data_IF_263591330965
#
_entry.id   IF_263591330965
#
_cell.length_a   1.000
_cell.length_b   1.000
_cell.length_c   1.000
_cell.angle_alpha   90.00
_cell.angle_beta   90.00
_cell.angle_gamma   90.00
#
_symmetry.space_group_name_H-M   'P 1'
#
loop_
_entity.id
_entity.type
_entity.pdbx_description
1 polymer ?
#
# COMPACT_ATOMS: atom_id res chain seq x y z
N UNK A 1 2.10 -15.05 -18.21
CA UNK A 1 3.09 -15.49 -16.90
C UNK A 1 3.36 -16.70 -16.52
N UNK A 2 1.71 -17.25 -15.88
CA UNK A 2 1.59 -18.13 -15.01
C UNK A 2 1.62 -19.73 -15.78
N UNK A 3 1.38 -19.43 -17.30
CA UNK A 3 0.97 -20.69 -18.18
C UNK A 3 2.38 -20.63 -18.89
N UNK A 4 3.49 -19.90 -18.51
CA UNK A 4 5.02 -19.64 -19.21
C UNK A 4 6.11 -20.14 -18.14
N UNK A 5 5.61 -19.88 -16.49
CA UNK A 5 6.80 -20.00 -15.67
C UNK A 5 6.30 -20.32 -14.47
N UNK A 6 7.44 -21.01 -13.78
CA UNK A 6 7.06 -21.61 -12.60
C UNK A 6 7.47 -20.41 -11.56
N UNK A 7 6.43 -19.64 -11.24
CA UNK A 7 6.41 -18.88 -9.97
C UNK A 7 6.12 -19.08 -8.85
N UNK A 8 6.68 -18.39 -7.84
CA UNK A 8 5.60 -18.82 -5.88
C UNK A 8 4.77 -17.88 -6.29
N UNK A 9 4.74 -16.68 -6.91
CA UNK A 9 3.95 -15.46 -6.34
C UNK A 9 3.83 -14.64 -7.12
N UNK A 10 2.65 -13.77 -7.70
CA UNK A 10 2.80 -12.58 -8.31
C UNK A 10 2.41 -11.46 -7.63
N UNK A 11 3.26 -10.31 -7.70
CA UNK A 11 3.49 -9.05 -6.93
C UNK A 11 2.89 -7.95 -7.89
N UNK A 12 2.34 -6.87 -7.21
CA UNK A 12 2.05 -5.37 -8.59
C UNK A 12 2.68 -4.58 -7.16
N UNK A 13 2.93 -3.31 -7.66
CA UNK A 13 3.47 -1.97 -7.02
C UNK A 13 2.54 -1.03 -7.03
N UNK A 14 2.52 -0.12 -6.19
CA UNK A 14 1.18 1.33 -6.00
C UNK A 14 0.69 1.79 -7.06
N UNK A 15 1.29 1.48 -8.05
CA UNK A 15 0.76 2.62 -9.76
C UNK A 15 -1.10 2.32 -9.75
N UNK A 16 -1.70 2.31 -9.24
CA UNK A 16 -3.51 2.17 -9.32
C UNK A 16 -3.92 3.50 -10.09
N UNK A 17 -3.48 4.20 -9.61
CA UNK A 17 -3.52 5.82 -10.49
C UNK A 17 -2.78 6.46 -10.18
N UNK A 18 -2.42 7.52 -11.17
CA UNK A 18 -1.37 8.31 -11.37
C UNK A 18 -1.23 8.96 -9.81
N UNK A 19 0.13 9.27 -9.58
CA UNK A 19 0.19 10.08 -8.30
C UNK A 19 -0.17 11.69 -8.89
N UNK A 20 -0.68 12.48 -7.98
CA UNK A 20 -1.33 13.99 -7.68
C UNK A 20 0.06 15.06 -8.14
N UNK A 21 0.72 14.64 -9.34
CA UNK A 21 1.93 15.84 -9.05
C UNK A 21 1.58 16.54 -10.21
N UNK A 22 0.88 16.87 -10.55
CA UNK A 22 0.24 18.23 -11.48
C UNK A 22 -1.15 17.98 -12.13
N UNK A 23 -2.26 18.04 -12.01
CA UNK A 23 -3.57 18.74 -12.81
C UNK A 23 -4.68 17.32 -12.25
N UNK A 24 -5.59 17.41 -13.12
CA UNK A 24 -6.95 16.46 -12.90
C UNK A 24 -6.44 15.29 -13.62
N UNK A 25 -6.85 14.22 -13.13
CA UNK A 25 -6.80 12.54 -13.79
C UNK A 25 -7.40 12.81 -14.88
N UNK A 26 -7.30 12.56 -16.06
CA UNK A 26 -8.00 12.65 -17.42
C UNK A 26 -9.22 11.63 -17.78
N UNK A 27 -9.29 11.41 -16.98
CA UNK A 27 -11.14 10.19 -16.85
C UNK A 27 -12.07 10.24 -17.17
N UNK A 28 -12.60 11.88 -17.88
CA UNK A 28 -13.78 12.38 -18.11
C UNK A 28 -14.83 11.15 -18.82
N UNK A 29 -14.23 11.49 -20.16
CA UNK A 29 -15.11 10.46 -20.79
C UNK A 29 -15.00 9.15 -20.59
N UNK A 30 -14.19 8.64 -19.75
CA UNK A 30 -14.18 7.19 -18.79
C UNK A 30 -15.27 7.51 -17.58
N UNK A 31 -15.28 8.31 -17.25
CA UNK A 31 -16.44 8.48 -16.09
C UNK A 31 -17.79 8.49 -16.59
N UNK A 32 -17.50 9.46 -17.78
CA UNK A 32 -19.09 9.71 -18.15
C UNK A 32 -19.85 8.18 -19.06
N UNK A 33 -19.03 7.61 -19.41
CA UNK A 33 -19.20 6.33 -19.94
C UNK A 33 -19.57 4.99 -19.36
N UNK A 34 -18.83 4.95 -18.14
CA UNK A 34 -18.67 3.83 -17.79
C UNK A 34 -18.78 4.15 -16.25
N UNK A 35 -19.50 5.06 -15.47
CA UNK A 35 -19.91 5.98 -13.98
C UNK A 35 -21.47 4.98 -13.47
N UNK A 36 -21.87 4.54 -14.53
CA UNK A 36 -23.19 4.06 -14.43
C UNK A 36 -23.81 4.94 -13.13
N UNK A 37 -23.95 6.61 -13.50
CA UNK A 37 -24.83 6.94 -12.32
C UNK A 37 -24.21 7.31 -10.91
N UNK A 38 -23.18 6.80 -10.42
CA UNK A 38 -22.28 6.82 -9.97
C UNK A 38 -22.14 8.86 -9.63
N UNK A 39 -22.70 9.66 -8.28
CA UNK A 39 -22.07 10.91 -8.33
C UNK A 39 -20.63 11.23 -7.42
N UNK A 40 -19.98 10.31 -6.65
CA UNK A 40 -18.98 10.28 -6.14
C UNK A 40 -18.03 9.63 -7.19
N UNK A 41 -17.37 10.43 -7.76
CA UNK A 41 -16.24 10.32 -8.57
C UNK A 41 -14.96 9.37 -8.15
N UNK A 42 -14.72 9.78 -6.74
CA UNK A 42 -13.21 9.37 -6.35
C UNK A 42 -13.62 7.43 -6.00
N UNK A 43 -14.92 7.16 -5.17
CA UNK A 43 -15.52 6.15 -4.96
C UNK A 43 -15.66 5.47 -6.70
N UNK A 44 -16.10 6.15 -7.48
CA UNK A 44 -16.08 5.05 -8.69
C UNK A 44 -14.47 4.62 -9.26
N UNK A 45 -13.71 5.36 -8.78
CA UNK A 45 -12.09 5.09 -8.88
C UNK A 45 -11.66 4.25 -8.00
N UNK A 46 -12.19 4.09 -7.05
CA UNK A 46 -11.44 2.83 -5.99
C UNK A 46 -12.43 1.70 -6.16
N UNK A 47 -13.39 1.97 -6.47
CA UNK A 47 -14.42 0.52 -6.92
C UNK A 47 -13.74 -0.37 -8.71
N UNK A 48 -12.99 0.78 -9.35
CA UNK A 48 -12.34 0.29 -10.59
C UNK A 48 -10.90 -0.42 -10.50
N UNK A 49 -10.52 0.39 -9.06
CA UNK A 49 -9.07 -0.66 -8.74
C UNK A 49 -10.10 -2.05 -7.41
N UNK A 50 -10.38 -1.71 -7.24
CA UNK A 50 -11.09 -2.85 -6.02
C UNK A 50 -11.46 -4.22 -6.94
N UNK A 51 -12.41 -3.68 -8.10
CA UNK A 51 -12.47 -5.12 -9.40
C UNK A 51 -11.51 -5.33 -9.89
N UNK A 52 -10.13 -4.93 -10.20
CA UNK A 52 -9.45 -5.06 -10.80
C UNK A 52 -8.60 -6.03 -9.94
N UNK A 53 -8.52 -5.92 -8.84
CA UNK A 53 -7.61 -6.34 -7.56
C UNK A 53 -8.48 -7.96 -7.31
N UNK A 54 -9.75 -7.89 -7.15
CA UNK A 54 -10.90 -9.05 -7.08
C UNK A 54 -10.79 -9.94 -8.25
N UNK A 55 -10.45 -9.29 -9.87
CA UNK A 55 -10.85 -10.22 -10.63
C UNK A 55 -9.57 -10.69 -11.07
N UNK A 56 -7.97 -9.94 -10.54
CA UNK A 56 -6.71 -10.76 -10.47
C UNK A 56 -6.65 -11.80 -10.05
N UNK A 57 -7.03 -11.87 -8.07
CA UNK A 57 -7.12 -12.41 -7.56
C UNK A 57 -7.93 -13.87 -7.63
N UNK A 58 -8.98 -13.99 -8.61
CA UNK A 58 -9.83 -15.11 -8.69
C UNK A 58 -9.51 -15.72 -10.44
N UNK A 59 -8.51 -14.90 -10.84
CA UNK A 59 -7.86 -15.22 -12.17
C UNK A 59 -6.86 -16.11 -11.84
N UNK A 60 -5.89 -15.98 -10.78
CA UNK A 60 -4.31 -16.28 -10.09
C UNK A 60 -4.86 -17.94 -9.30
N UNK A 61 -6.35 -17.67 -8.74
CA UNK A 61 -6.74 -18.83 -7.87
C UNK A 61 -6.86 -19.78 -8.88
N UNK A 62 -7.64 -19.45 -10.31
CA UNK A 62 -8.29 -20.43 -11.14
C UNK A 62 -7.21 -21.38 -11.95
N UNK A 63 -5.73 -20.78 -12.30
CA UNK A 63 -4.84 -20.55 -13.12
C UNK A 63 -4.20 -21.96 -12.07
N UNK A 64 -3.12 -20.94 -10.32
CA UNK A 64 -2.80 -21.82 -10.04
C UNK A 64 -2.87 -21.38 -8.42
N UNK A 65 -3.57 -22.55 -7.95
CA UNK A 65 -4.31 -21.37 -6.90
C UNK A 65 -3.04 -21.73 -5.54
N UNK A 66 -2.14 -22.08 -5.89
CA UNK A 66 -0.86 -22.13 -4.76
C UNK A 66 -0.09 -20.41 -5.04
N UNK A 67 -0.50 -20.16 -6.09
CA UNK A 67 0.93 -18.91 -6.15
C UNK A 67 0.29 -17.88 -5.20
N UNK A 68 1.40 -16.90 -4.50
CA UNK A 68 0.80 -16.31 -3.93
C UNK A 68 0.71 -14.72 -4.75
N UNK A 69 -0.53 -14.13 -4.69
CA UNK A 69 -0.71 -12.62 -4.61
C UNK A 69 -0.32 -11.55 -3.76
N UNK A 70 0.39 -10.51 -4.14
CA UNK A 70 0.81 -9.60 -2.83
C UNK A 70 0.84 -8.35 -3.36
N UNK A 71 0.89 -6.85 -2.75
CA UNK A 71 1.12 -5.40 -3.19
C UNK A 71 1.89 -4.83 -2.68
N UNK A 72 2.87 -3.83 -3.39
CA UNK A 72 3.04 -2.85 -2.31
C UNK A 72 2.83 -1.43 -2.44
N UNK A 73 1.84 -1.39 -1.60
CA UNK A 73 1.11 0.02 -1.58
C UNK A 73 2.30 0.69 -1.23
N UNK A 74 1.81 2.30 -1.28
CA UNK A 74 2.24 3.50 -0.98
C UNK A 74 2.35 3.27 0.65
N UNK A 75 3.03 3.87 1.22
CA UNK A 75 3.39 3.77 2.73
C UNK A 75 2.41 4.35 3.42
N UNK A 76 1.36 5.32 3.13
CA UNK A 76 0.36 5.71 3.92
C UNK A 76 -1.29 5.16 3.80
N UNK A 77 -1.70 4.77 4.16
CA UNK A 77 -3.16 4.43 3.60
C UNK A 77 -4.12 5.24 3.43
N UNK A 78 -4.42 6.12 4.90
CA UNK A 78 -4.96 7.11 4.69
C UNK A 78 -4.27 8.89 5.96
N UNK A 79 -4.56 9.45 5.75
CA UNK A 79 -4.17 10.30 7.14
C UNK A 79 -5.42 10.89 7.63
N UNK A 80 -4.98 10.79 9.57
CA UNK A 80 -6.21 10.19 10.35
C UNK A 80 -6.70 12.00 9.94
N UNK A 81 -8.30 12.23 9.79
CA UNK A 81 -8.82 13.26 9.74
C UNK A 81 -9.97 13.20 10.78
N UNK A 82 -10.31 14.46 12.00
CA UNK A 82 -11.41 14.29 12.82
C UNK A 82 -12.90 13.88 12.42
N UNK A 83 -14.02 12.50 12.90
CA UNK A 83 -14.72 12.43 12.33
C UNK A 83 -15.14 11.54 10.84
N UNK A 84 -13.75 10.99 10.42
CA UNK A 84 -13.43 10.06 9.61
C UNK A 84 -13.94 8.67 9.53
N UNK A 85 -14.76 8.10 9.08
CA UNK A 85 -15.24 6.55 9.38
C UNK A 85 -14.05 5.95 8.72
N UNK A 86 -13.19 6.07 7.71
CA UNK A 86 -12.10 5.73 7.11
C UNK A 86 -10.70 5.63 7.98
N UNK A 87 -10.37 4.32 8.27
CA UNK A 87 -9.10 4.48 9.42
C UNK A 87 -7.55 5.23 8.72
N UNK A 88 -7.07 6.20 9.96
CA UNK A 88 -6.25 6.63 9.24
C UNK A 88 -4.99 6.83 10.59
N UNK A 89 -3.79 7.02 10.02
CA UNK A 89 -2.83 6.96 10.47
C UNK A 89 -2.29 8.35 11.28
N UNK A 90 -1.59 8.92 12.35
CA UNK A 90 -1.38 10.18 11.82
C UNK A 90 0.05 11.06 11.50
N UNK A 91 -0.31 11.18 10.08
CA UNK A 91 0.54 11.42 8.40
C UNK A 91 0.19 12.61 8.61
N UNK A 92 0.48 12.70 7.34
CA UNK A 92 0.68 13.96 6.40
C UNK A 92 1.03 13.75 5.04
N UNK A 93 0.39 13.36 3.89
CA UNK A 93 1.20 13.14 2.49
C UNK A 93 0.21 12.34 1.67
N UNK A 94 0.65 11.74 0.45
CA UNK A 94 0.09 11.24 -0.77
C UNK A 94 -0.03 9.97 0.12
N UNK A 95 -1.35 9.80 -0.16
CA UNK A 95 -2.36 8.62 0.87
C UNK A 95 -2.82 7.63 -0.71
N UNK A 96 -3.13 6.19 0.03
CA UNK A 96 -3.79 4.85 -0.31
C UNK A 96 -5.25 5.63 -0.93
N UNK A 97 -5.89 5.72 0.10
CA UNK A 97 -7.34 5.70 -0.12
C UNK A 97 -7.91 7.07 -1.24
N UNK A 98 -7.62 8.22 -0.69
CA UNK A 98 -8.09 9.38 -1.49
C UNK A 98 -7.35 9.82 -2.87
N UNK A 99 -5.85 9.54 -2.78
CA UNK A 99 -5.07 9.89 -3.72
C UNK A 99 -4.75 8.46 -4.91
N UNK A 100 -4.97 7.85 -4.55
CA UNK A 100 -3.99 6.73 -5.87
C UNK A 100 -5.12 5.59 -5.51
N UNK A 101 -6.78 6.00 -4.80
CA UNK A 101 -7.87 5.50 -4.75
C UNK A 101 -7.85 3.90 -4.54
N UNK A 102 -7.04 3.49 -3.88
CA UNK A 102 -6.11 2.03 -3.41
C UNK A 102 -7.19 1.41 -2.46
N UNK A 103 -7.87 0.69 -2.43
CA UNK A 103 -8.43 0.57 -1.04
C UNK A 103 -7.79 -1.29 -0.24
N UNK A 104 -6.77 -0.60 0.24
CA UNK A 104 -5.54 -1.87 1.01
C UNK A 104 -6.51 -2.38 2.42
N UNK A 105 -6.86 -1.35 2.70
CA UNK A 105 -7.93 -2.25 3.67
C UNK A 105 -8.41 -3.56 3.15
N UNK A 106 -9.86 -2.83 2.26
CA UNK A 106 -10.93 -3.82 1.53
C UNK A 106 -10.40 -5.11 1.15
N UNK A 107 -9.16 -5.23 0.47
CA UNK A 107 -8.31 -5.79 -0.43
C UNK A 107 -7.73 -7.33 0.84
N UNK A 108 -7.41 -6.75 2.07
CA UNK A 108 -6.74 -7.63 3.19
C UNK A 108 -7.70 -8.70 3.72
N UNK A 109 -9.08 -7.52 4.29
CA UNK A 109 -9.95 -8.12 4.75
C UNK A 109 -11.05 -9.05 4.10
N UNK A 110 -11.17 -8.87 2.56
CA UNK A 110 -11.60 -10.05 1.84
C UNK A 110 -10.61 -10.94 1.10
N UNK A 111 -9.57 -11.27 1.70
CA UNK A 111 -8.60 -11.93 1.08
C UNK A 111 -8.04 -12.00 0.07
N UNK A 112 -8.01 -11.00 -0.81
CA UNK A 112 -8.01 -10.91 -2.10
C UNK A 112 -6.57 -11.21 -2.61
N UNK A 113 -5.41 -10.75 -1.43
CA UNK A 113 -3.99 -10.29 -1.60
C UNK A 113 -3.64 -11.60 -0.42
N UNK A 114 -2.38 -12.12 -0.71
CA UNK A 114 -2.08 -13.01 0.30
C UNK A 114 -1.00 -12.25 1.18
N UNK A 115 -0.36 -11.60 0.81
CA UNK A 115 0.50 -10.40 1.65
C UNK A 115 0.58 -8.80 1.47
N UNK A 116 0.53 -8.06 2.04
CA UNK A 116 1.05 -6.54 1.76
C UNK A 116 2.46 -6.04 2.35
N UNK A 117 2.82 -5.60 1.12
CA UNK A 117 3.97 -4.66 1.25
C UNK A 117 4.35 -3.38 1.60
N UNK A 118 3.50 -2.72 2.16
CA UNK A 118 3.60 -0.71 2.46
C UNK A 118 5.02 -0.56 2.26
N UNK A 119 4.97 0.73 1.32
CA UNK A 119 6.36 1.09 1.22
C UNK A 119 6.77 2.54 1.91
N UNK A 120 7.56 1.99 3.52
CA UNK A 120 7.53 2.68 4.12
C UNK A 120 9.29 3.35 4.39
N UNK A 121 9.11 4.14 3.16
CA UNK A 121 10.63 4.84 3.09
C UNK A 121 11.04 6.01 3.73
N UNK A 122 10.17 6.31 4.81
CA UNK A 122 10.65 7.40 5.81
C UNK A 122 11.60 6.78 7.19
N UNK A 123 12.34 8.22 7.58
CA UNK A 123 13.11 7.60 8.66
C UNK A 123 12.30 7.57 9.59
N UNK A 124 12.57 6.78 10.83
CA UNK A 124 12.11 7.01 12.45
C UNK A 124 12.40 8.64 12.77
N UNK A 125 10.80 8.87 13.37
CA UNK A 125 11.03 10.51 13.60
C UNK A 125 10.26 11.50 12.24
N UNK A 126 9.98 11.25 11.15
CA UNK A 126 10.38 11.39 10.25
C UNK A 126 8.69 12.39 10.43
N UNK A 127 8.85 14.28 10.51
CA UNK A 127 7.44 14.51 10.76
C UNK A 127 6.11 14.73 10.27
N UNK A 128 6.21 14.30 8.84
CA UNK A 128 4.73 14.02 8.17
C UNK A 128 4.52 12.35 7.99
N UNK A 129 5.39 12.10 8.14
CA UNK A 129 5.42 9.89 7.72
C UNK A 129 6.46 9.28 9.11
N UNK A 130 5.77 9.05 10.40
CA UNK A 130 6.81 8.71 11.00
C UNK A 130 6.97 6.83 10.88
N UNK A 131 8.44 6.60 10.46
CA UNK A 131 8.53 5.32 10.46
C UNK A 131 7.57 4.16 11.19
N UNK A 132 7.80 4.59 12.94
CA UNK A 132 7.22 3.80 13.87
C UNK A 132 5.88 3.71 13.74
N UNK A 133 5.51 4.62 13.55
CA UNK A 133 3.79 4.96 14.13
C UNK A 133 3.27 4.20 12.82
N UNK A 134 3.65 4.33 11.30
CA UNK A 134 3.61 3.74 10.17
C UNK A 134 3.46 2.31 10.19
N UNK A 135 4.29 1.66 10.86
CA UNK A 135 4.40 0.26 10.65
C UNK A 135 3.44 -0.30 12.00
N UNK A 136 3.30 0.20 12.98
CA UNK A 136 2.13 -0.31 14.50
C UNK A 136 0.76 -0.37 13.87
N UNK A 137 0.76 1.43 13.04
CA UNK A 137 -0.92 1.48 12.05
C UNK A 137 -1.25 -0.21 10.94
N UNK A 138 0.44 -0.01 10.28
CA UNK A 138 0.06 -1.36 9.27
C UNK A 138 -0.07 -2.47 9.94
N UNK A 139 0.71 -3.18 11.17
CA UNK A 139 0.24 -4.28 11.81
C UNK A 139 -1.06 -4.25 12.45
N UNK A 140 -1.82 -3.17 13.21
CA UNK A 140 -3.05 -3.45 13.54
C UNK A 140 -4.07 -3.61 12.25
N UNK A 141 -3.95 -3.01 11.15
CA UNK A 141 -4.89 -3.23 10.17
C UNK A 141 -4.45 -4.49 9.09
N UNK A 142 -3.48 -5.35 9.66
CA UNK A 142 -2.85 -6.15 8.66
C UNK A 142 -4.08 -7.52 8.64
N UNK A 143 -4.96 -7.53 9.43
CA UNK A 143 -6.20 -8.47 9.46
C UNK A 143 -5.81 -9.99 9.27
N UNK A 144 -4.56 -10.33 9.70
CA UNK A 144 -3.72 -11.78 9.62
C UNK A 144 -3.09 -11.82 8.49
N UNK A 145 -3.21 -11.33 7.78
CA UNK A 145 -2.15 -11.24 6.24
C UNK A 145 -1.28 -11.33 6.84
N UNK A 146 0.02 -11.89 6.18
CA UNK A 146 1.80 -11.40 6.16
C UNK A 146 1.94 -10.07 6.05
N UNK A 147 2.28 -9.18 6.76
CA UNK A 147 2.80 -7.94 6.91
C UNK A 147 4.46 -7.83 6.41
N UNK A 148 4.76 -7.23 5.38
CA UNK A 148 6.23 -7.37 5.14
C UNK A 148 6.27 -5.74 4.75
N UNK A 149 7.25 -5.38 5.43
CA UNK A 149 7.53 -3.96 5.53
C UNK A 149 8.63 -3.08 4.61
N UNK A 150 8.31 -2.40 2.89
CA UNK A 150 9.14 -1.94 2.52
C UNK A 150 10.10 -0.85 2.95
N UNK A 151 11.41 -1.34 2.76
CA UNK A 151 12.33 -0.23 2.68
C UNK A 151 12.81 0.14 1.78
N UNK A 152 13.60 1.26 2.05
CA UNK A 152 14.51 2.38 1.26
C UNK A 152 15.97 2.07 1.91
N UNK A 153 16.62 1.07 1.39
CA UNK A 153 18.31 1.24 2.08
C UNK A 153 18.71 2.08 1.99
N UNK A 154 19.13 2.91 0.50
CA UNK A 154 19.59 3.81 0.45
C UNK A 154 19.29 5.22 1.50
N UNK A 155 18.23 5.57 1.38
CA UNK A 155 17.74 7.03 2.31
C UNK A 155 18.21 6.09 3.82
N UNK A 156 18.08 4.98 4.06
CA UNK A 156 18.28 4.52 5.73
C UNK A 156 19.66 4.38 6.27
N UNK A 157 20.76 4.17 5.00
CA UNK A 157 21.89 3.64 5.15
C UNK A 157 22.95 4.65 3.48
N UNK A 158 23.00 5.76 3.89
CA UNK A 158 24.04 6.21 3.55
C UNK A 158 25.58 6.34 3.82
N UNK A 159 25.85 5.97 2.53
CA UNK A 159 27.74 5.06 2.45
C UNK A 159 28.15 5.73 3.21
N UNK A 160 28.66 7.17 3.24
CA UNK A 160 28.66 8.43 3.74
C UNK A 160 28.74 8.12 5.45
N UNK A 161 27.44 7.57 5.88
CA UNK A 161 27.25 7.62 7.45
C UNK A 161 27.26 6.00 8.02
N UNK A 162 27.83 5.23 7.09
CA UNK A 162 27.71 4.21 7.80
C UNK A 162 28.37 4.17 9.19
N UNK A 163 28.82 4.80 10.06
CA UNK A 163 29.37 4.61 11.53
C UNK A 163 28.49 5.61 11.68
N UNK A 164 27.46 6.48 11.54
CA UNK A 164 26.49 7.44 12.41
C UNK A 164 25.14 7.12 12.30
N UNK A 165 25.29 6.32 13.90
CA UNK A 165 23.71 5.43 14.14
C UNK A 165 22.51 6.53 14.45
N UNK A 166 22.72 7.79 14.45
CA UNK A 166 21.61 8.75 13.99
C UNK A 166 20.78 8.52 12.51
N UNK A 167 21.60 8.75 11.62
CA UNK A 167 21.78 8.37 10.22
C UNK A 167 21.44 6.76 9.69
N UNK A 168 22.26 5.62 9.96
CA UNK A 168 22.08 4.48 9.81
C UNK A 168 21.06 4.11 10.99
N UNK A 169 19.48 4.34 10.36
CA UNK A 169 18.69 3.35 10.98
C UNK A 169 18.23 1.41 11.13
N UNK A 170 18.69 1.39 9.82
CA UNK A 170 18.70 -0.12 9.96
C UNK A 170 18.07 -0.74 10.85
N UNK A 171 19.11 -1.02 11.41
CA UNK A 171 19.21 -2.39 12.69
C UNK A 171 17.99 -1.46 13.67
N UNK A 172 17.58 -0.24 14.08
CA UNK A 172 16.69 -0.04 15.01
C UNK A 172 15.03 0.01 14.15
N UNK A 173 14.79 0.26 12.93
CA UNK A 173 14.17 -0.05 11.97
C UNK A 173 13.40 -1.53 12.29
N UNK A 174 14.24 -2.63 11.82
CA UNK A 174 14.40 -4.24 12.42
C UNK A 174 13.98 -4.67 13.64
N UNK A 175 14.66 -4.15 14.67
CA UNK A 175 14.16 -4.38 16.21
C UNK A 175 12.38 -3.74 16.35
N UNK A 176 12.58 -2.62 15.99
CA UNK A 176 11.02 -1.69 16.17
C UNK A 176 9.81 -3.29 15.18
N UNK A 177 10.41 -3.53 14.05
CA UNK A 177 9.72 -4.90 13.07
C UNK A 177 9.26 -5.51 13.91
N UNK A 178 10.19 -6.34 14.67
CA UNK A 178 10.35 -7.49 15.22
C UNK A 178 9.54 -7.14 16.91
N UNK A 179 9.27 -6.28 17.07
CA UNK A 179 8.08 -6.36 18.23
C UNK A 179 6.40 -6.05 17.85
N UNK A 180 6.35 -6.34 16.49
CA UNK A 180 5.13 -6.47 15.92
C UNK A 180 4.57 -7.51 15.81
N UNK A 181 3.57 -7.78 16.62
CA UNK A 181 2.50 -9.06 16.11
C UNK A 181 2.68 -9.43 15.11
N UNK A 182 2.56 -9.27 14.06
CA UNK A 182 2.34 -9.46 12.67
C UNK A 182 3.91 -9.67 11.80
#
# INVERSE_FOLDING_TARGET
ILDGYDVDGIHIDDYFYPYPTAGAIPDDASYARFGNGMTDRAEWRRQNVNRFIAELHDSLRAVKPWVKFGVSPFGIYHNAKPGSNIPGSQTNGTQNYDDLYADVLLWVNKGWIDYNVPQIYWEIGHKAADYDKLIRWWSRYAAGRPLIIGQDVERSVKAADLKNPAINQVPEKFRLQRTLPN
#
